data_IF_091585624457
#
_entry.id   IF_091585624457
#
_cell.length_a   1.000
_cell.length_b   1.000
_cell.length_c   1.000
_cell.angle_alpha   90.00
_cell.angle_beta   90.00
_cell.angle_gamma   90.00
#
_symmetry.space_group_name_H-M   'P 1'
#
loop_
_entity.id
_entity.type
_entity.pdbx_description
1 polymer ?
#
# COMPACT_ATOMS: atom_id res chain seq x y z
N UNK A 1 9.14 -12.84 -1.41
CA UNK A 1 7.89 -12.03 -1.25
C UNK A 1 7.91 -11.28 -2.55
N UNK A 2 6.08 -11.34 -3.09
CA UNK A 2 6.34 -10.02 -4.26
C UNK A 2 6.28 -8.36 -3.68
N UNK A 3 6.18 -7.62 -4.81
CA UNK A 3 6.46 -6.28 -4.15
C UNK A 3 4.60 -5.71 -4.46
N UNK A 4 4.47 -4.63 -3.70
CA UNK A 4 2.74 -4.24 -4.00
C UNK A 4 3.16 -3.21 -3.84
N UNK A 5 2.07 -2.27 -4.89
CA UNK A 5 2.21 -0.80 -4.68
C UNK A 5 0.73 -0.15 -4.43
N UNK A 6 0.43 0.66 -4.03
CA UNK A 6 -0.18 1.69 -4.44
C UNK A 6 -0.81 3.24 -3.99
N UNK A 7 -1.33 4.03 -4.21
CA UNK A 7 -1.60 5.07 -4.11
C UNK A 7 -2.09 5.15 -2.54
N UNK A 8 -1.30 6.40 -1.25
CA UNK A 8 -2.05 6.48 0.01
C UNK A 8 -1.96 8.00 0.24
N UNK A 9 -2.95 8.43 1.11
CA UNK A 9 -2.70 9.67 0.99
C UNK A 9 -2.10 10.12 2.60
N UNK A 10 -1.51 11.26 2.37
CA UNK A 10 -0.83 12.26 3.11
C UNK A 10 -1.29 13.12 3.41
N UNK A 11 -1.22 14.09 4.40
CA UNK A 11 -1.22 15.85 4.69
C UNK A 11 -0.56 16.01 3.62
N UNK A 12 0.17 16.11 2.75
CA UNK A 12 1.24 16.33 1.91
C UNK A 12 0.50 16.24 0.30
N UNK A 13 -0.68 15.52 0.27
CA UNK A 13 -0.92 15.06 -0.56
C UNK A 13 -1.18 13.58 -0.95
N UNK A 14 -1.05 13.03 -2.14
CA UNK A 14 -1.71 11.29 -2.72
C UNK A 14 -0.20 11.37 -2.81
N UNK A 15 0.82 10.12 -2.33
CA UNK A 15 1.65 9.40 -2.20
C UNK A 15 2.21 7.99 -3.13
N UNK A 16 2.79 7.10 -3.81
CA UNK A 16 3.09 5.94 -3.82
C UNK A 16 3.52 5.19 -3.25
N UNK A 17 3.21 4.14 -2.23
CA UNK A 17 4.22 3.14 -1.02
C UNK A 17 4.34 2.37 -2.09
N UNK A 18 4.98 1.18 -1.48
CA UNK A 18 5.64 0.25 -1.77
C UNK A 18 5.62 -0.89 -0.71
N UNK A 19 5.65 -1.97 -0.40
CA UNK A 19 5.84 -3.05 0.54
C UNK A 19 5.54 -4.66 -0.05
N UNK A 20 6.95 -5.33 0.83
CA UNK A 20 6.53 -6.36 0.45
C UNK A 20 5.89 -7.30 1.15
N UNK A 21 4.91 -8.17 0.23
CA UNK A 21 3.27 -8.80 1.13
C UNK A 21 3.33 -10.09 0.45
N UNK A 22 2.57 -11.07 0.73
CA UNK A 22 2.13 -12.49 0.40
C UNK A 22 1.16 -12.32 -0.79
N UNK A 23 0.10 -11.28 -0.39
CA UNK A 23 -0.81 -10.82 -1.33
C UNK A 23 -1.52 -9.42 -1.02
N UNK A 24 -2.06 -9.14 -2.21
CA UNK A 24 -2.45 -7.69 -1.98
C UNK A 24 -3.58 -7.18 -1.07
N UNK A 25 -3.82 -8.48 -0.56
CA UNK A 25 -5.01 -8.05 1.39
C UNK A 25 -3.72 -7.64 2.58
N UNK A 26 -2.72 -8.78 2.41
CA UNK A 26 -1.68 -8.25 3.74
C UNK A 26 -0.71 -6.84 2.96
N UNK A 27 -0.57 -7.02 1.80
CA UNK A 27 -0.05 -5.28 1.62
C UNK A 27 -1.10 -4.49 2.14
N UNK A 28 -2.01 -4.31 1.85
CA UNK A 28 -3.27 -3.42 2.08
C UNK A 28 -2.56 -3.47 3.51
N UNK A 29 -2.82 -4.04 4.66
CA UNK A 29 -3.03 -4.17 5.66
C UNK A 29 -1.99 -3.33 6.47
N UNK A 30 -0.59 -3.84 5.67
CA UNK A 30 0.99 -3.53 6.08
C UNK A 30 0.41 -1.86 5.89
N UNK A 31 0.22 -1.14 4.63
CA UNK A 31 0.20 -0.16 4.67
C UNK A 31 -0.80 0.69 5.19
N UNK A 32 -2.05 -0.43 5.71
CA UNK A 32 -2.90 0.46 6.79
C UNK A 32 -2.30 1.21 7.82
N UNK A 33 -1.76 0.31 8.93
CA UNK A 33 -1.00 -0.21 9.61
C UNK A 33 0.19 1.35 9.99
N UNK A 34 0.88 1.23 8.44
CA UNK A 34 1.91 2.12 8.50
C UNK A 34 1.38 3.57 8.27
N UNK A 35 0.34 3.93 7.66
CA UNK A 35 -0.37 5.61 7.34
C UNK A 35 -2.24 5.87 8.00
N UNK A 36 -2.41 4.56 8.72
CA UNK A 36 -4.15 4.88 8.68
C UNK A 36 -4.55 4.04 7.81
N UNK A 37 -6.04 3.39 8.17
CA UNK A 37 -6.80 2.75 7.74
C UNK A 37 -7.22 3.61 6.65
N UNK A 38 -7.62 4.81 6.68
CA UNK A 38 -8.47 5.47 5.86
C UNK A 38 -7.58 6.05 4.89
N UNK A 39 -6.16 6.42 4.89
CA UNK A 39 -5.24 6.59 4.16
C UNK A 39 -4.77 5.41 2.68
N UNK A 40 -5.25 4.72 2.99
CA UNK A 40 -4.91 3.29 1.79
C UNK A 40 -6.51 3.24 1.48
N UNK A 41 -6.74 4.03 0.60
CA UNK A 41 -8.30 3.76 -0.38
C UNK A 41 -8.23 2.56 -1.26
N UNK A 42 -7.27 2.69 -1.78
CA UNK A 42 -7.30 1.14 -3.02
C UNK A 42 -6.11 0.19 -2.28
N UNK A 43 -6.96 -1.09 -3.00
CA UNK A 43 -5.94 -2.29 -3.20
C UNK A 43 -5.05 -1.90 -3.69
N UNK A 44 -3.79 -2.60 -2.94
CA UNK A 44 -1.53 -2.56 -3.65
C UNK A 44 -2.26 -3.51 -4.89
N UNK A 45 -1.51 -3.21 -5.74
CA UNK A 45 -1.35 -4.54 -7.34
C UNK A 45 -0.13 -4.50 -7.19
N UNK A 46 0.51 -5.80 -7.15
CA UNK A 46 1.68 -6.61 -7.50
C UNK A 46 2.70 -5.89 -8.60
N UNK A 47 3.71 -5.12 -8.32
CA UNK A 47 4.60 -4.72 -9.76
C UNK A 47 5.68 -5.79 -9.53
N UNK A 48 6.16 -5.73 -11.01
CA UNK A 48 7.07 -6.49 -11.55
C UNK A 48 8.38 -6.09 -10.93
N UNK A 49 9.31 -7.50 -10.23
CA UNK A 49 10.70 -6.96 -9.54
C UNK A 49 11.56 -6.73 -10.60
#
# INVERSE_FOLDING_TARGET
MPMYETTVRTPAGDVKDRVYALNAQEAKRLLEQRHGPRNVPYIPHMIPS
#
